data_IF_977431978946
#
_entry.id   IF_977431978946
#
_cell.length_a   1.000
_cell.length_b   1.000
_cell.length_c   1.000
_cell.angle_alpha   90.00
_cell.angle_beta   90.00
_cell.angle_gamma   90.00
#
_symmetry.space_group_name_H-M   'P 1'
#
loop_
_entity.id
_entity.type
_entity.pdbx_description
1 polymer ?
#
# COMPACT_ATOMS: atom_id res chain seq x y z
N UNK A 1 -12.78 -26.85 4.56
CA UNK A 1 -12.17 -27.69 3.22
C UNK A 1 -13.31 -27.84 2.56
N UNK A 2 -13.94 -27.19 1.62
CA UNK A 2 -15.05 -27.60 0.63
C UNK A 2 -14.09 -27.95 -0.30
N UNK A 3 -14.36 -29.66 -0.78
CA UNK A 3 -14.06 -30.14 -1.93
C UNK A 3 -14.59 -29.92 -3.21
N UNK A 4 -14.06 -29.14 -4.16
CA UNK A 4 -15.11 -28.91 -5.71
C UNK A 4 -15.01 -30.24 -6.33
N UNK A 5 -15.95 -30.61 -6.70
CA UNK A 5 -16.11 -31.44 -7.88
C UNK A 5 -15.44 -30.90 -9.18
N UNK A 6 -15.04 -32.45 -9.37
CA UNK A 6 -14.11 -32.12 -11.25
C UNK A 6 -14.55 -31.49 -11.49
N UNK A 7 -13.62 -30.18 -12.51
CA UNK A 7 -14.62 -29.18 -13.23
C UNK A 7 -13.43 -29.49 -14.56
N UNK A 8 -14.17 -29.73 -15.83
CA UNK A 8 -13.56 -30.01 -16.89
C UNK A 8 -13.17 -28.86 -17.59
N UNK A 9 -11.51 -28.53 -18.11
CA UNK A 9 -10.79 -27.21 -19.00
C UNK A 9 -11.75 -25.76 -18.25
N UNK A 10 -11.40 -25.68 -17.28
CA UNK A 10 -11.34 -23.75 -17.13
C UNK A 10 -10.22 -23.11 -18.09
N UNK A 11 -10.64 -22.33 -18.85
CA UNK A 11 -9.82 -21.83 -19.67
C UNK A 11 -9.27 -20.39 -19.27
N UNK A 12 -10.27 -20.17 -18.56
CA UNK A 12 -10.39 -18.48 -17.81
C UNK A 12 -11.22 -18.41 -16.18
N UNK A 13 -10.77 -18.10 -14.84
CA UNK A 13 -11.92 -17.57 -14.08
C UNK A 13 -11.98 -16.18 -13.99
N UNK A 14 -13.14 -15.45 -14.01
CA UNK A 14 -13.23 -14.05 -13.89
C UNK A 14 -13.51 -14.12 -12.37
N UNK A 15 -12.03 -13.30 -11.93
CA UNK A 15 -12.06 -13.03 -10.55
C UNK A 15 -12.80 -11.92 -9.98
N UNK A 16 -13.96 -11.04 -11.09
CA UNK A 16 -14.16 -10.18 -10.43
C UNK A 16 -15.48 -10.96 -9.45
N UNK A 17 -16.26 -11.76 -10.88
CA UNK A 17 -17.49 -12.57 -10.83
C UNK A 17 -17.28 -13.30 -9.07
N UNK A 18 -15.58 -14.04 -9.47
CA UNK A 18 -15.82 -15.17 -7.95
C UNK A 18 -15.78 -14.01 -6.73
N UNK A 19 -14.98 -12.83 -6.90
CA UNK A 19 -14.71 -11.79 -5.44
C UNK A 19 -16.08 -11.13 -5.29
N UNK A 20 -16.66 -10.91 -5.92
CA UNK A 20 -18.47 -10.73 -6.01
C UNK A 20 -19.20 -11.86 -5.58
N UNK A 21 -19.42 -12.90 -5.91
CA UNK A 21 -19.79 -13.56 -4.82
C UNK A 21 -19.32 -14.46 -4.07
N UNK A 22 -17.79 -14.43 -3.25
CA UNK A 22 -17.27 -14.22 -2.26
C UNK A 22 -17.64 -12.57 -1.02
N UNK A 23 -18.13 -11.89 -1.63
CA UNK A 23 -18.77 -10.40 -1.06
C UNK A 23 -20.31 -10.69 -0.50
N UNK A 24 -20.75 -11.44 -1.78
CA UNK A 24 -22.23 -11.91 -1.03
C UNK A 24 -22.05 -13.11 -0.14
N UNK A 25 -21.50 -13.95 -0.31
CA UNK A 25 -21.10 -15.24 1.05
C UNK A 25 -20.14 -14.36 2.40
N UNK A 26 -19.58 -13.21 2.39
CA UNK A 26 -19.19 -12.46 3.28
C UNK A 26 -20.32 -12.02 4.24
N UNK A 27 -21.24 -11.35 3.47
CA UNK A 27 -22.83 -10.89 3.67
C UNK A 27 -23.37 -11.76 5.10
N UNK A 28 -22.95 -13.73 4.99
CA UNK A 28 -23.84 -13.95 5.48
C UNK A 28 -22.84 -15.21 6.62
N UNK A 29 -21.23 -14.74 6.44
CA UNK A 29 -20.54 -15.73 7.55
C UNK A 29 -19.27 -14.44 7.90
N UNK A 30 -19.36 -13.17 8.02
CA UNK A 30 -18.50 -12.76 8.63
C UNK A 30 -18.25 -12.92 10.56
N UNK A 31 -17.19 -13.39 10.46
CA UNK A 31 -16.40 -13.92 12.12
C UNK A 31 -16.18 -12.24 12.08
N UNK A 32 -16.86 -11.77 13.36
CA UNK A 32 -16.52 -10.49 13.99
C UNK A 32 -15.70 -10.89 15.41
N UNK A 33 -14.32 -10.02 14.57
CA UNK A 33 -13.16 -10.39 15.63
C UNK A 33 -13.43 -9.20 16.91
N UNK A 34 -13.75 -8.78 18.19
CA UNK A 34 -13.76 -8.32 19.18
C UNK A 34 -12.43 -7.45 18.95
N UNK A 35 -12.21 -6.04 19.16
CA UNK A 35 -11.08 -5.40 19.03
C UNK A 35 -11.21 -4.53 20.63
N UNK A 36 -10.13 -5.04 20.77
CA UNK A 36 -9.70 -4.14 22.52
C UNK A 36 -9.66 -2.39 22.38
N UNK A 37 -9.16 -2.12 23.73
CA UNK A 37 -9.12 -0.36 23.44
C UNK A 37 -9.37 0.60 22.21
N UNK A 38 -10.31 1.24 21.43
CA UNK A 38 -9.36 1.30 20.20
C UNK A 38 -8.95 2.77 20.19
N UNK A 39 -8.43 3.03 19.40
CA UNK A 39 -7.23 4.27 18.97
C UNK A 39 -6.22 4.87 19.54
N UNK A 40 -5.39 4.41 20.41
CA UNK A 40 -4.67 4.19 21.42
C UNK A 40 -3.13 3.83 20.77
N UNK A 41 -3.37 2.28 20.09
CA UNK A 41 -2.85 1.60 19.84
C UNK A 41 -2.28 2.05 18.41
N UNK A 42 -2.95 2.25 17.20
CA UNK A 42 -2.90 3.27 16.06
C UNK A 42 -1.88 4.45 16.00
N UNK A 43 -1.73 5.46 16.95
CA UNK A 43 -1.16 6.61 17.02
C UNK A 43 0.88 5.89 17.49
N UNK A 44 0.50 4.93 18.46
CA UNK A 44 1.49 4.37 18.63
C UNK A 44 2.52 3.16 17.27
N UNK A 45 1.54 3.09 16.89
CA UNK A 45 2.00 1.71 15.60
C UNK A 45 3.55 2.27 14.55
N UNK A 46 4.15 1.54 14.01
CA UNK A 46 5.14 2.37 13.18
C UNK A 46 4.50 2.12 11.91
N UNK A 47 3.54 1.77 11.76
CA UNK A 47 2.60 2.15 10.12
C UNK A 47 2.09 3.76 10.44
N UNK A 48 2.19 4.06 11.33
CA UNK A 48 0.78 5.42 11.47
C UNK A 48 1.25 6.42 10.73
N UNK A 49 2.54 6.80 10.64
CA UNK A 49 3.07 7.52 9.31
C UNK A 49 2.99 7.35 7.82
N UNK A 50 2.96 5.96 7.51
CA UNK A 50 2.66 5.75 6.34
C UNK A 50 1.19 5.50 6.02
N UNK A 51 0.74 4.98 6.84
CA UNK A 51 -1.05 5.65 6.18
C UNK A 51 -1.69 6.55 6.53
N UNK A 52 -1.03 7.46 6.97
CA UNK A 52 -1.65 8.18 8.03
C UNK A 52 -1.00 9.47 7.45
N UNK A 53 -0.22 9.79 6.60
CA UNK A 53 0.79 11.06 6.71
C UNK A 53 0.46 12.28 6.71
N UNK A 54 0.86 13.27 6.89
CA UNK A 54 0.81 14.82 6.93
C UNK A 54 1.79 15.42 6.03
N UNK A 55 2.85 14.46 5.56
CA UNK A 55 3.61 15.02 4.74
C UNK A 55 4.19 14.18 3.93
N UNK A 56 4.47 14.01 2.43
CA UNK A 56 4.74 12.86 1.63
C UNK A 56 5.47 13.18 0.43
N UNK A 57 6.64 12.24 0.52
CA UNK A 57 7.79 12.88 -1.02
C UNK A 57 7.07 11.72 -2.26
N UNK A 58 7.41 11.97 -3.17
CA UNK A 58 7.45 11.49 -4.36
C UNK A 58 8.37 11.11 -5.31
N UNK A 59 9.03 10.04 -4.96
CA UNK A 59 10.04 9.66 -6.03
C UNK A 59 10.22 9.18 -7.07
N UNK A 60 10.73 9.65 -8.34
CA UNK A 60 11.25 9.50 -9.67
C UNK A 60 9.70 10.17 -10.35
N UNK A 61 9.21 10.98 -9.65
CA UNK A 61 8.00 12.20 -11.15
C UNK A 61 8.98 12.73 -11.92
N UNK A 62 7.52 11.96 -12.84
CA UNK A 62 8.45 12.37 -14.18
C UNK A 62 7.36 13.06 -15.02
N UNK A 63 7.32 14.33 -16.05
CA UNK A 63 6.31 14.90 -16.80
C UNK A 63 5.90 13.48 -17.88
N UNK A 64 6.85 12.13 -17.97
CA UNK A 64 6.27 11.22 -19.05
C UNK A 64 5.22 10.34 -18.40
N UNK A 65 4.92 10.36 -17.29
CA UNK A 65 3.74 9.50 -16.76
C UNK A 65 4.60 8.61 -15.47
N UNK A 66 4.03 7.41 -15.83
CA UNK A 66 4.15 6.45 -14.56
C UNK A 66 3.76 6.66 -13.36
N UNK A 67 4.05 6.22 -12.57
CA UNK A 67 3.70 5.74 -10.85
C UNK A 67 3.87 7.11 -10.22
N UNK A 68 4.96 7.88 -10.42
CA UNK A 68 5.42 9.03 -9.42
C UNK A 68 4.07 9.93 -9.96
N UNK A 69 4.38 10.40 -11.19
CA UNK A 69 2.65 11.09 -11.77
C UNK A 69 1.58 10.78 -11.12
N UNK A 70 1.02 9.39 -11.71
CA UNK A 70 0.01 8.78 -11.33
C UNK A 70 -0.24 9.13 -9.45
N UNK A 71 0.46 9.06 -8.76
CA UNK A 71 0.52 9.06 -7.72
C UNK A 71 -0.06 10.80 -7.29
N UNK A 72 1.14 11.81 -7.46
CA UNK A 72 0.81 13.02 -7.61
C UNK A 72 -0.46 13.38 -7.82
N UNK A 73 -1.31 12.98 -9.31
CA UNK A 73 -2.61 13.64 -9.88
C UNK A 73 -3.20 12.44 -8.88
N UNK A 74 -3.57 11.34 -8.22
CA UNK A 74 -4.40 11.09 -6.80
C UNK A 74 -4.37 11.43 -5.64
N UNK A 75 -3.09 12.34 -5.09
CA UNK A 75 -3.20 12.93 -4.12
C UNK A 75 -3.81 14.66 -3.97
N UNK A 76 -3.62 14.86 -5.95
CA UNK A 76 -4.53 16.09 -5.99
C UNK A 76 -5.75 15.98 -6.47
N UNK A 77 -6.35 14.84 -6.74
CA UNK A 77 -7.60 14.71 -7.26
C UNK A 77 -8.25 14.06 -5.59
N UNK A 78 -7.68 13.68 -5.01
CA UNK A 78 -8.29 13.39 -3.56
C UNK A 78 -8.96 14.63 -2.71
N UNK A 79 -7.44 15.57 -3.07
CA UNK A 79 -7.64 16.81 -2.14
C UNK A 79 -6.69 16.73 -0.59
N UNK A 80 -5.65 15.82 -0.98
CA UNK A 80 -4.46 15.07 0.22
C UNK A 80 -4.35 16.61 0.89
N UNK A 81 -5.14 16.90 2.35
CA UNK A 81 -4.57 17.95 3.43
C UNK A 81 -3.06 18.42 3.47
N UNK A 82 -2.46 17.22 2.94
CA UNK A 82 -0.72 17.44 3.46
C UNK A 82 0.19 18.06 2.49
N UNK A 83 1.76 17.91 2.76
CA UNK A 83 2.07 18.68 1.93
C UNK A 83 2.83 17.40 1.12
N UNK A 84 2.83 17.81 -0.07
CA UNK A 84 3.01 16.92 -1.45
C UNK A 84 4.67 17.69 -1.90
N UNK A 85 5.80 16.87 -1.51
CA UNK A 85 6.86 17.35 -2.49
C UNK A 85 7.28 15.80 -3.45
N UNK A 86 7.46 16.60 -4.61
CA UNK A 86 8.45 16.11 -6.04
C UNK A 86 9.44 15.63 -5.99
N UNK A 87 10.24 14.54 -6.33
CA UNK A 87 12.09 14.65 -5.93
C UNK A 87 11.92 14.09 -7.36
N UNK A 88 12.72 14.29 -7.99
CA UNK A 88 13.62 13.43 -9.13
C UNK A 88 14.91 14.79 -9.64
N UNK A 89 16.13 14.31 -9.96
CA UNK A 89 17.00 15.41 -10.26
C UNK A 89 17.52 15.43 -11.33
N UNK A 90 16.80 15.35 -12.24
CA UNK A 90 16.52 15.62 -13.81
C UNK A 90 15.60 16.83 -14.04
N UNK A 91 14.70 17.27 -12.79
CA UNK A 91 13.06 18.18 -13.51
C UNK A 91 13.31 19.07 -11.95
N UNK A 92 13.38 20.21 -12.59
CA UNK A 92 13.28 21.55 -11.94
C UNK A 92 11.58 21.53 -11.21
N UNK A 93 10.82 21.10 -12.36
CA UNK A 93 9.14 21.14 -12.15
C UNK A 93 8.72 19.81 -13.11
N UNK A 94 7.47 19.46 -12.22
CA UNK A 94 6.84 18.82 -12.87
C UNK A 94 5.08 18.83 -12.67
N UNK A 95 4.19 18.80 -13.75
CA UNK A 95 2.92 18.67 -13.11
C UNK A 95 2.70 20.78 -12.83
N UNK A 96 3.29 21.00 -12.57
CA UNK A 96 3.02 22.54 -12.43
C UNK A 96 3.89 22.97 -11.40
N UNK A 97 4.11 21.94 -10.57
CA UNK A 97 4.92 22.12 -8.97
C UNK A 97 6.32 22.01 -9.15
N UNK A 98 7.10 22.54 -8.14
CA UNK A 98 8.78 22.19 -8.03
C UNK A 98 9.00 20.61 -8.20
N UNK A 99 10.02 20.32 -8.67
CA UNK A 99 11.05 19.29 -8.25
C UNK A 99 11.91 19.51 -7.39
N UNK A 100 12.35 18.66 -6.46
CA UNK A 100 13.80 18.94 -5.63
C UNK A 100 14.46 17.55 -6.02
N UNK A 101 15.90 17.80 -5.83
CA UNK A 101 16.81 16.67 -6.64
C UNK A 101 16.80 15.78 -5.83
N UNK A 102 16.73 15.70 -4.28
CA UNK A 102 16.90 14.33 -3.77
C UNK A 102 16.19 14.66 -2.32
N UNK A 103 15.83 13.34 -1.73
CA UNK A 103 14.98 13.85 -0.20
C UNK A 103 15.71 14.82 0.88
N UNK A 104 17.33 14.53 0.88
CA UNK A 104 17.90 15.64 1.78
C UNK A 104 17.93 17.57 1.79
N UNK A 105 17.43 17.41 0.42
CA UNK A 105 16.99 18.96 0.01
C UNK A 105 15.96 19.25 0.19
N UNK A 106 14.88 18.36 0.76
CA UNK A 106 13.35 18.66 1.50
C UNK A 106 13.97 19.70 2.37
N UNK A 107 12.71 20.79 2.56
CA UNK A 107 12.67 21.37 3.84
C UNK A 107 12.14 21.10 4.93
N UNK A 108 11.38 19.66 5.40
CA UNK A 108 11.39 18.58 6.28
C UNK A 108 11.64 17.41 6.10
N UNK A 109 11.91 16.00 7.15
CA UNK A 109 11.31 14.96 7.03
C UNK A 109 10.01 14.48 7.06
N UNK A 110 9.86 13.94 5.85
CA UNK A 110 8.43 13.44 5.63
C UNK A 110 8.16 12.38 6.67
N UNK A 111 6.74 12.21 6.32
CA UNK A 111 6.39 10.92 7.41
C UNK A 111 6.01 9.82 6.19
N UNK A 112 6.01 9.79 4.69
CA UNK A 112 6.14 8.81 3.91
C UNK A 112 6.26 9.30 2.06
N UNK A 113 7.00 8.49 2.09
CA UNK A 113 7.82 8.14 0.50
C UNK A 113 7.24 6.98 -0.49
N UNK A 114 6.62 7.87 -1.47
CA UNK A 114 6.04 6.68 -2.53
C UNK A 114 7.30 7.03 -3.50
N UNK A 115 8.00 5.49 -3.58
CA UNK A 115 9.05 4.99 -4.04
C UNK A 115 8.68 4.54 -5.58
N UNK A 116 9.07 5.42 -6.67
CA UNK A 116 8.64 5.34 -8.48
C UNK A 116 9.98 5.17 -9.21
N UNK A 117 10.67 5.14 -8.90
CA UNK A 117 12.19 4.56 -9.35
C UNK A 117 12.05 2.93 -9.82
N UNK A 118 12.82 2.80 -10.68
CA UNK A 118 13.52 1.22 -11.27
C UNK A 118 13.89 0.35 -9.98
N UNK A 119 13.48 -0.97 -10.12
CA UNK A 119 14.38 -1.64 -9.05
C UNK A 119 15.69 -1.36 -8.45
N UNK A 120 16.27 -1.15 -9.26
CA UNK A 120 17.82 -1.41 -9.27
C UNK A 120 18.13 -0.02 -8.43
N UNK A 121 17.08 1.24 -8.55
CA UNK A 121 17.76 2.38 -7.74
C UNK A 121 16.37 2.30 -6.63
N UNK A 122 16.02 1.59 -6.64
CA UNK A 122 14.88 1.26 -5.12
C UNK A 122 15.79 1.26 -3.82
N UNK A 123 16.67 0.57 -3.76
CA UNK A 123 17.52 0.25 -2.71
C UNK A 123 18.05 1.56 -1.80
N UNK A 124 18.77 2.30 -2.93
CA UNK A 124 19.03 3.68 -2.62
C UNK A 124 18.35 4.99 -2.29
N UNK A 125 17.20 4.68 -2.48
CA UNK A 125 16.23 5.69 -2.12
C UNK A 125 15.57 5.46 -0.32
N UNK A 126 15.88 3.93 -0.53
CA UNK A 126 15.35 3.51 0.85
C UNK A 126 16.42 3.67 2.05
N UNK A 127 17.76 3.73 1.17
CA UNK A 127 18.69 4.55 2.21
C UNK A 127 18.36 5.91 2.84
N UNK A 128 18.11 6.71 1.34
CA UNK A 128 18.20 7.94 1.91
C UNK A 128 16.97 8.22 2.05
N UNK A 129 15.27 7.87 2.55
CA UNK A 129 14.57 7.92 3.23
C UNK A 129 14.72 7.49 4.39
N UNK A 130 15.75 6.59 4.80
CA UNK A 130 15.91 6.37 6.11
C UNK A 130 16.68 7.24 6.78
N UNK A 131 17.72 7.89 6.00
CA UNK A 131 18.83 8.59 6.46
C UNK A 131 18.18 10.29 7.12
N UNK A 132 17.23 10.86 6.11
CA UNK A 132 16.52 11.75 6.54
C UNK A 132 15.17 11.82 7.37
N UNK A 133 15.12 10.18 7.85
CA UNK A 133 14.13 10.47 9.04
C UNK A 133 12.66 10.15 8.56
N UNK A 134 12.51 9.56 7.27
CA UNK A 134 11.22 9.68 6.85
C UNK A 134 10.76 8.24 7.67
N UNK A 135 9.36 8.59 7.61
CA UNK A 135 8.75 7.46 9.04
C UNK A 135 8.05 6.47 7.69
N UNK A 136 8.10 6.06 6.83
CA UNK A 136 7.95 4.92 6.25
C UNK A 136 7.97 5.20 4.16
N UNK A 137 7.98 4.23 3.56
CA UNK A 137 7.71 4.28 2.48
C UNK A 137 6.88 2.86 1.71
N UNK A 138 6.24 3.37 0.54
CA UNK A 138 6.01 2.43 -0.43
C UNK A 138 6.72 2.40 -2.14
N UNK A 139 7.17 1.16 -1.93
CA UNK A 139 7.96 1.00 -3.62
C UNK A 139 6.81 0.04 -4.09
N UNK A 140 6.41 0.99 -5.71
CA UNK A 140 5.97 0.09 -6.60
C UNK A 140 6.34 -0.74 -7.49
N UNK A 141 7.59 -0.38 -7.80
CA UNK A 141 8.34 -1.25 -9.10
C UNK A 141 8.61 -2.65 -9.10
N UNK A 142 7.72 -3.67 -10.46
CA UNK A 142 8.87 -5.14 -9.95
C UNK A 142 9.61 -4.70 -10.57
N UNK A 143 10.13 -6.38 -10.59
CA UNK A 143 11.92 -6.45 -10.85
C UNK A 143 12.55 -6.70 -9.66
N UNK A 144 11.55 -8.04 -8.27
CA UNK A 144 12.44 -8.03 -7.54
C UNK A 144 12.42 -9.52 -7.16
N UNK A 145 11.71 -9.90 -6.43
CA UNK A 145 11.93 -12.34 -6.26
C UNK A 145 11.22 -12.39 -7.01
N UNK A 146 10.20 -11.62 -7.65
CA UNK A 146 9.21 -12.43 -8.65
C UNK A 146 10.13 -12.38 -10.09
N UNK A 147 11.27 -11.67 -9.88
CA UNK A 147 12.02 -12.02 -11.38
C UNK A 147 13.09 -12.30 -11.07
N UNK A 148 13.63 -14.08 -10.62
CA UNK A 148 14.67 -14.31 -10.40
C UNK A 148 15.94 -13.97 -9.54
N UNK A 149 17.16 -14.19 -9.99
CA UNK A 149 18.22 -13.88 -8.47
C UNK A 149 18.72 -12.38 -8.48
N UNK A 150 18.92 -11.92 -9.35
CA UNK A 150 18.81 -10.44 -9.30
C UNK A 150 17.85 -9.73 -8.63
N UNK A 151 16.61 -10.10 -8.60
CA UNK A 151 15.64 -9.18 -8.25
C UNK A 151 15.53 -10.07 -6.66
N UNK A 152 15.66 -10.81 -6.60
CA UNK A 152 15.81 -11.64 -5.28
C UNK A 152 17.11 -11.08 -4.45
N UNK A 153 18.15 -10.53 -4.52
CA UNK A 153 19.13 -9.96 -4.07
C UNK A 153 18.50 -8.54 -3.42
N UNK A 154 18.20 -8.04 -4.60
CA UNK A 154 17.35 -6.49 -4.81
C UNK A 154 16.29 -6.42 -3.38
N UNK A 155 15.37 -7.24 -3.71
CA UNK A 155 14.38 -7.61 -2.20
C UNK A 155 15.25 -7.85 -0.83
N UNK A 156 16.15 -9.04 -0.84
CA UNK A 156 16.62 -9.25 0.02
C UNK A 156 17.60 -7.61 1.05
N UNK A 157 18.29 -6.99 -0.35
CA UNK A 157 18.76 -5.97 0.42
C UNK A 157 17.29 -4.70 0.91
N UNK A 158 16.94 -4.55 0.27
CA UNK A 158 15.42 -3.71 1.11
C UNK A 158 14.74 -3.77 2.24
N UNK A 159 14.92 -5.68 2.31
CA UNK A 159 14.22 -6.11 3.42
C UNK A 159 15.66 -5.90 5.10
N UNK A 160 16.56 -6.14 4.40
CA UNK A 160 17.31 -5.64 5.42
C UNK A 160 17.63 -4.48 6.03
N UNK A 161 17.54 -3.40 5.13
CA UNK A 161 17.65 -2.13 5.20
C UNK A 161 16.63 -1.64 6.17
N UNK A 162 15.28 -1.73 5.68
CA UNK A 162 13.81 -1.88 6.48
C UNK A 162 13.85 -2.23 7.69
N UNK A 163 14.65 -3.77 7.95
CA UNK A 163 14.04 -4.42 9.49
C UNK A 163 15.31 -4.06 10.15
N UNK A 164 16.94 -3.66 9.85
CA UNK A 164 17.36 -2.79 10.70
C UNK A 164 17.48 -1.67 11.16
N UNK A 165 16.77 -0.58 10.34
CA UNK A 165 16.17 0.71 10.67
C UNK A 165 15.17 0.81 11.75
N UNK A 166 14.37 -0.36 11.44
CA UNK A 166 12.98 -0.44 11.79
C UNK A 166 12.08 0.68 10.78
N UNK A 167 12.03 0.88 9.54
CA UNK A 167 12.03 1.34 9.01
C UNK A 167 10.65 0.63 8.16
N UNK A 168 9.13 0.90 8.00
CA UNK A 168 8.07 0.17 7.33
C UNK A 168 8.26 0.72 6.26
N UNK A 169 8.08 -0.60 5.06
CA UNK A 169 8.33 -0.76 3.39
C UNK A 169 7.05 -1.04 3.22
N UNK A 170 6.01 -1.04 2.63
CA UNK A 170 5.26 -1.61 1.82
C UNK A 170 5.42 -1.68 0.31
N UNK A 171 5.23 -3.37 0.10
CA UNK A 171 5.82 -3.65 -1.27
C UNK A 171 7.35 -4.50 -1.09
N UNK A 172 8.21 -4.43 -2.39
CA UNK A 172 7.98 -3.83 -3.52
C UNK A 172 6.73 -4.24 -4.42
N UNK A 173 6.66 -4.17 -5.74
CA UNK A 173 5.54 -4.67 -6.97
C UNK A 173 4.23 -5.08 -6.02
N UNK A 174 4.00 -3.31 -5.73
CA UNK A 174 2.92 -2.88 -5.34
C UNK A 174 2.30 -1.56 -5.92
N UNK A 175 0.88 -1.72 -6.00
CA UNK A 175 -0.04 -0.58 -6.12
C UNK A 175 -0.17 0.43 -4.81
N UNK A 176 0.41 -0.01 -2.79
CA UNK A 176 0.52 0.74 -2.46
C UNK A 176 -0.88 0.82 -1.32
N UNK A 177 -0.98 2.40 -0.49
CA UNK A 177 -2.04 2.83 0.31
C UNK A 177 -2.85 3.91 -0.49
N UNK A 178 -4.44 3.43 0.01
CA UNK A 178 -5.44 4.66 0.11
C UNK A 178 -6.12 4.69 1.45
N UNK A 179 -6.14 5.75 1.82
CA UNK A 179 -7.15 6.05 3.32
C UNK A 179 -7.90 7.30 2.76
N UNK A 180 -9.11 6.54 2.78
CA UNK A 180 -9.70 7.31 2.21
C UNK A 180 -10.78 8.07 3.37
N UNK A 181 -10.36 7.91 4.67
CA UNK A 181 -10.86 8.62 5.81
C UNK A 181 -10.50 9.96 5.92
N UNK A 182 -9.03 10.07 5.35
CA UNK A 182 -7.73 10.97 5.47
C UNK A 182 -7.69 11.48 4.54
N UNK A 183 -8.18 11.17 3.31
CA UNK A 183 -8.08 11.49 1.67
C UNK A 183 -6.36 11.36 1.47
N UNK A 184 -5.70 10.26 1.78
CA UNK A 184 -4.66 9.84 1.39
C UNK A 184 -4.22 8.51 0.86
N UNK A 185 -4.54 8.90 -0.73
CA UNK A 185 -3.98 8.21 -2.17
C UNK A 185 -2.45 7.85 -2.25
N UNK A 186 -1.89 7.35 -1.49
CA UNK A 186 -0.39 6.93 -2.07
C UNK A 186 -0.21 5.38 -2.69
N UNK A 187 -0.90 5.82 -4.09
CA UNK A 187 -1.31 5.04 -4.61
C UNK A 187 -0.83 5.14 -6.24
N UNK A 188 -0.31 4.03 -6.83
CA UNK A 188 0.82 4.37 -7.91
C UNK A 188 0.32 4.77 -9.24
N UNK A 189 -1.06 4.02 -9.36
CA UNK A 189 -1.57 4.38 -10.77
C UNK A 189 -2.85 5.02 -10.71
N UNK A 190 -3.46 5.60 -11.66
CA UNK A 190 -4.66 6.41 -11.37
C UNK A 190 -5.67 5.79 -10.91
N UNK A 191 -6.29 6.19 -9.98
CA UNK A 191 -7.41 5.81 -8.85
C UNK A 191 -8.59 5.88 -9.29
N UNK A 192 -9.84 4.95 -9.41
CA UNK A 192 -11.66 5.70 -9.48
C UNK A 192 -11.65 7.18 -9.27
N UNK A 193 -12.89 8.04 -9.53
CA UNK A 193 -13.21 9.06 -8.78
C UNK A 193 -13.89 9.07 -7.28
N UNK A 194 -14.18 7.96 -7.20
CA UNK A 194 -15.06 7.65 -5.78
C UNK A 194 -14.04 7.98 -5.01
N UNK A 195 -14.23 8.58 -4.00
CA UNK A 195 -13.16 9.44 -2.67
C UNK A 195 -14.11 9.29 -0.99
N UNK A 196 -15.44 8.74 -1.37
CA UNK A 196 -16.29 8.66 -0.10
C UNK A 196 -15.41 7.15 0.94
N UNK A 197 -15.50 7.58 1.65
CA UNK A 197 -14.69 7.35 3.13
C UNK A 197 -16.18 5.83 3.71
N UNK A 198 -15.99 4.97 3.75
CA UNK A 198 -16.52 3.89 4.75
C UNK A 198 -15.95 3.09 5.87
N UNK A 199 -16.44 2.47 6.11
CA UNK A 199 -15.96 1.68 7.97
C UNK A 199 -15.28 0.37 7.16
N UNK A 200 -15.33 -0.48 6.11
CA UNK A 200 -14.28 -1.59 5.44
C UNK A 200 -13.04 -1.40 5.03
N UNK A 201 -11.96 -2.16 5.56
CA UNK A 201 -10.28 -2.01 5.20
C UNK A 201 -10.63 -3.02 4.40
N UNK A 202 -9.61 -3.08 3.17
CA UNK A 202 -9.08 -3.90 2.05
C UNK A 202 -7.37 -4.15 2.50
N UNK A 203 -7.04 -5.52 2.43
CA UNK A 203 -5.58 -5.46 1.99
C UNK A 203 -5.30 -6.81 1.54
N UNK A 204 -4.71 -6.39 0.74
CA UNK A 204 -4.18 -7.65 -0.24
C UNK A 204 -2.81 -7.64 -0.95
N UNK A 205 -2.56 -8.89 -1.31
CA UNK A 205 -0.69 -9.13 -1.96
C UNK A 205 -1.17 -8.98 -3.14
N UNK A 206 -1.91 -9.16 -4.03
CA UNK A 206 -2.56 -8.79 -5.41
C UNK A 206 -2.81 -7.47 -5.54
N UNK A 207 -2.04 -6.58 -6.06
CA UNK A 207 -2.12 -5.06 -6.64
C UNK A 207 -4.00 -5.01 -7.29
N UNK A 208 -3.88 -6.20 -8.50
CA UNK A 208 -5.18 -6.03 -8.94
C UNK A 208 -6.32 -6.38 -8.69
N UNK A 209 -6.37 -7.11 -7.77
CA UNK A 209 -7.40 -7.91 -6.82
C UNK A 209 -8.05 -6.46 -5.92
N UNK A 210 -7.08 -5.91 -5.17
CA UNK A 210 -7.29 -4.42 -4.54
C UNK A 210 -7.82 -3.34 -5.54
N UNK A 211 -7.03 -3.31 -6.66
CA UNK A 211 -7.86 -2.25 -7.52
C UNK A 211 -9.44 -2.61 -8.39
N UNK A 212 -9.59 -3.75 -8.67
CA UNK A 212 -11.27 -3.98 -8.54
C UNK A 212 -12.15 -4.01 -7.65
N UNK A 213 -11.07 -4.64 -6.67
CA UNK A 213 -12.54 -3.83 -5.00
C UNK A 213 -12.89 -2.78 -4.92
N UNK A 214 -11.80 -1.37 -5.28
CA UNK A 214 -11.40 -0.16 -4.71
C UNK A 214 -12.87 0.46 -6.06
N UNK A 215 -12.43 -0.54 -7.38
CA UNK A 215 -13.67 0.09 -8.63
C UNK A 215 -14.98 -0.68 -8.67
N UNK A 216 -15.10 -1.58 -8.13
CA UNK A 216 -16.39 -2.42 -7.64
C UNK A 216 -17.43 -1.23 -7.63
N UNK A 217 -18.49 -1.20 -7.95
CA UNK A 217 -20.12 -0.48 -7.74
C UNK A 217 -20.82 -1.77 -6.28
N UNK A 218 -20.41 -2.56 -6.44
CA UNK A 218 -20.80 -4.06 -5.78
C UNK A 218 -20.02 -3.86 -4.05
N UNK A 219 -18.45 -3.34 -4.30
CA UNK A 219 -18.15 -2.84 -3.00
C UNK A 219 -18.76 -1.38 -2.10
N UNK A 220 -19.18 -1.56 -0.92
CA UNK A 220 -19.32 -0.58 -0.11
C UNK A 220 -17.99 0.52 -0.32
N UNK A 221 -18.25 1.92 0.46
CA UNK A 221 -16.89 2.65 0.15
C UNK A 221 -15.95 2.09 1.53
N UNK A 222 -15.06 2.31 1.32
CA UNK A 222 -13.67 1.49 1.67
C UNK A 222 -13.19 3.28 2.59
N UNK A 223 -13.09 2.14 4.00
CA UNK A 223 -12.16 3.00 4.81
C UNK A 223 -10.68 3.18 4.06
N UNK A 224 -10.15 1.86 3.83
CA UNK A 224 -8.45 1.58 4.00
C UNK A 224 -8.73 0.65 2.56
N UNK A 225 -7.70 0.93 1.42
CA UNK A 225 -6.97 -0.07 0.54
C UNK A 225 -5.64 -0.55 0.59
N UNK A 226 -5.16 -1.35 0.74
CA UNK A 226 -3.31 -1.68 0.70
C UNK A 226 -3.28 -2.73 -0.06
N UNK A 227 -2.19 -2.77 -1.30
CA UNK A 227 -1.79 -3.74 -1.77
C UNK A 227 -0.19 -3.46 -1.38
N UNK A 228 -0.12 -5.08 -0.66
CA UNK A 228 1.25 -5.56 -0.15
C UNK A 228 2.32 -5.73 -0.84
N UNK A 229 2.17 -6.51 -2.36
CA UNK A 229 2.97 -6.66 -3.21
C UNK A 229 3.37 -8.21 -2.45
N UNK A 230 4.94 -7.84 -2.36
CA UNK A 230 5.98 -9.26 -2.00
C UNK A 230 6.35 -9.09 -0.48
N UNK A 231 5.92 -7.93 -0.17
CA UNK A 231 5.59 -7.93 1.61
C UNK A 231 7.47 -8.36 1.97
N UNK A 232 8.33 -7.35 1.64
CA UNK A 232 9.80 -7.65 2.02
C UNK A 232 9.81 -7.09 3.18
N UNK A 233 9.07 -6.41 3.63
CA UNK A 233 9.63 -5.69 4.91
C UNK A 233 8.00 -5.77 6.13
N UNK A 234 6.99 -4.81 5.45
CA UNK A 234 5.65 -5.13 5.80
C UNK A 234 5.00 -6.02 5.42
N UNK A 235 3.92 -7.31 6.12
CA UNK A 235 3.71 -8.18 5.74
C UNK A 235 2.19 -7.74 5.76
N UNK A 236 1.20 -8.32 4.74
CA UNK A 236 -0.46 -8.37 5.19
C UNK A 236 -0.72 -8.11 6.65
N UNK A 237 -0.36 -8.88 7.76
CA UNK A 237 -0.72 -9.42 8.84
C UNK A 237 -0.32 -8.15 10.20
N UNK A 238 1.00 -7.46 9.37
CA UNK A 238 0.83 -6.63 9.90
C UNK A 238 0.05 -5.36 9.93
N UNK A 239 -0.56 -4.71 8.52
CA UNK A 239 -1.40 -4.06 7.94
C UNK A 239 -2.91 -4.89 8.64
N UNK A 240 -2.83 -5.26 8.70
CA UNK A 240 -4.46 -6.17 9.67
C UNK A 240 -4.41 -5.80 11.06
N UNK A 241 -3.26 -5.66 11.77
CA UNK A 241 -2.84 -5.08 13.18
C UNK A 241 -3.37 -3.88 13.18
N UNK A 242 -2.38 -3.13 12.54
CA UNK A 242 -2.96 -1.74 12.24
C UNK A 242 -4.36 -1.46 12.20
N UNK A 243 -5.17 -2.52 11.41
CA UNK A 243 -6.68 -1.99 11.14
C UNK A 243 -7.29 -2.36 12.46
N UNK A 244 -6.64 -3.46 13.37
CA UNK A 244 -7.65 -3.38 14.28
C UNK A 244 -7.70 -2.29 15.44
N UNK A 245 -6.47 -1.27 15.30
CA UNK A 245 -6.25 -0.71 16.61
C UNK A 245 -7.26 0.73 15.93
N UNK A 246 -7.56 0.70 15.05
CA UNK A 246 -8.27 1.62 13.79
C UNK A 246 -9.80 2.09 14.07
N UNK A 247 -10.26 3.33 15.07
CA UNK A 247 -11.27 2.83 15.46
C UNK A 247 -12.25 3.32 14.03
N UNK A 248 -12.11 3.50 12.79
CA UNK A 248 -12.56 4.08 11.67
C UNK A 248 -13.12 2.84 10.84
N UNK A 249 -12.14 1.81 11.34
CA UNK A 249 -12.43 0.10 10.58
C UNK A 249 -13.02 -0.46 11.30
N UNK A 250 -14.08 -1.08 10.89
CA UNK A 250 -14.87 -1.98 11.25
C UNK A 250 -14.93 -3.57 10.61
N UNK A 251 -14.56 -3.58 9.57
CA UNK A 251 -14.36 -4.67 8.73
C UNK A 251 -13.23 -4.91 8.24
N UNK A 252 -12.21 -5.67 8.25
CA UNK A 252 -11.57 -6.23 7.16
C UNK A 252 -11.50 -7.53 6.46
N UNK A 253 -11.49 -6.85 5.14
CA UNK A 253 -11.33 -7.90 4.51
C UNK A 253 -9.56 -7.85 3.68
N UNK A 254 -9.24 -9.44 4.03
CA UNK A 254 -8.28 -10.27 3.86
C UNK A 254 -7.84 -10.66 2.04
N UNK A 255 -7.28 -10.47 1.22
CA UNK A 255 -6.63 -11.53 0.06
C UNK A 255 -5.27 -11.65 0.53
N UNK A 256 -5.15 -12.58 0.71
CA UNK A 256 -3.58 -13.25 1.02
C UNK A 256 -3.41 -14.58 -0.42
N UNK A 257 -2.79 -14.41 -0.75
CA UNK A 257 -2.17 -15.93 -1.66
C UNK A 257 -0.85 -16.51 -0.71
N UNK A 258 -0.67 -15.80 0.40
CA UNK A 258 0.55 -16.94 0.86
C UNK A 258 0.28 -16.29 2.74
N UNK A 259 0.74 -17.15 3.69
CA UNK A 259 0.64 -16.68 4.83
C UNK A 259 2.37 -17.17 5.58
N UNK A 260 2.98 -15.87 5.70
CA UNK A 260 4.27 -16.03 5.75
C UNK A 260 4.11 -16.37 7.98
N UNK A 261 3.67 -16.28 8.41
CA UNK A 261 3.90 -16.22 9.93
C UNK A 261 2.37 -16.46 10.19
N UNK A 262 2.04 -17.73 10.33
CA UNK A 262 0.64 -18.61 11.26
C UNK A 262 0.69 -17.66 12.53
N UNK A 263 1.70 -18.08 13.24
CA UNK A 263 1.39 -17.63 14.67
C UNK A 263 0.63 -16.33 14.76
N UNK A 264 1.35 -15.58 13.75
CA UNK A 264 1.10 -14.07 13.87
C UNK A 264 -0.53 -13.83 13.57
N UNK A 265 -0.48 -14.60 12.59
CA UNK A 265 -2.01 -14.40 11.52
C UNK A 265 -2.68 -15.00 12.59
N UNK A 266 -2.95 -15.79 13.57
CA UNK A 266 -3.36 -16.50 14.40
C UNK A 266 -3.77 -15.51 15.91
N UNK A 267 -2.93 -13.98 15.79
CA UNK A 267 -2.88 -13.47 17.33
C UNK A 267 -4.23 -12.32 16.26
N UNK A 268 -4.05 -11.79 15.22
CA UNK A 268 -4.68 -11.09 14.91
C UNK A 268 -6.29 -11.70 13.54
N UNK A 269 -6.58 -12.73 13.82
CA UNK A 269 -7.86 -13.00 13.21
C UNK A 269 -8.58 -13.43 14.21
#
# INVERSE_FOLDING_TARGET
>A
MVLLPSAPDIHSVDLVHVVAAWLRMLERNCVVGRSGEPGRAVESHRLRRLVDPASIAVVGVSPKGGYGLGTVENLERFGFPGRIYQVNPNYREVAGRPAWPDLASLPEAVDAVAIAVPARATPGVVRDAIATGAGGAVAFAAGFAELGAEGLSLQAEIAALGREAGFPLIGPNCLGVVNYVRRTPLWGITTGTRTEAGRIAVVGQSGNIVLSLMSSTCCPPLSHAVSCGNQAVVDAVEVIDFFLGDPEVRVVIAVMETIGDVAAFRRVA
#
